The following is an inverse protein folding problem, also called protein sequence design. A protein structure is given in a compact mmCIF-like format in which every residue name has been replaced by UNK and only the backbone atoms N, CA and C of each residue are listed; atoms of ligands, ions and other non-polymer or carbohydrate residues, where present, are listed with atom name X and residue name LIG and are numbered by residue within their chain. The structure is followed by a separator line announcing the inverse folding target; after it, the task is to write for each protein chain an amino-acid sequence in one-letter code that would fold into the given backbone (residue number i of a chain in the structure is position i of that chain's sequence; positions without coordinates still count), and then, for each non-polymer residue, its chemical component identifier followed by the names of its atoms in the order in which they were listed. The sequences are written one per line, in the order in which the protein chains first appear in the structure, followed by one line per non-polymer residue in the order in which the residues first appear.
data_IF_585895612191
#
_entry.id   IF_585895612191
#
_cell.length_a   1.000
_cell.length_b   1.000
_cell.length_c   1.000
_cell.angle_alpha   90.00
_cell.angle_beta   90.00
_cell.angle_gamma   90.00
#
_symmetry.space_group_name_H-M   'P 1'
#
loop_
_entity.id
_entity.type
_entity.pdbx_description
1 polymer ?
#
# COMPACT_ATOMS: atom_id res chain seq x y z
N UNK A 1 0.66 17.48 -11.32
CA UNK A 1 -0.81 16.56 -10.37
C UNK A 1 -1.23 15.25 -11.21
N UNK A 2 -1.63 14.93 -12.27
CA UNK A 2 -2.05 13.57 -12.99
C UNK A 2 -0.48 12.72 -12.96
N UNK A 3 0.29 13.21 -12.97
CA UNK A 3 1.67 12.37 -13.55
C UNK A 3 2.00 11.83 -11.94
N UNK A 4 1.70 12.42 -11.49
CA UNK A 4 2.24 12.71 -9.81
C UNK A 4 0.99 11.32 -8.65
N UNK A 5 -0.05 11.48 -9.23
CA UNK A 5 -1.05 10.52 -8.82
C UNK A 5 -1.11 9.00 -9.83
N UNK A 6 -0.60 8.89 -10.83
CA UNK A 6 -0.18 8.14 -11.98
C UNK A 6 1.03 7.65 -11.44
N UNK A 7 1.98 8.16 -10.47
CA UNK A 7 2.96 7.35 -10.03
C UNK A 7 2.80 6.78 -8.44
N UNK A 8 1.81 7.41 -7.83
CA UNK A 8 1.15 6.89 -6.90
C UNK A 8 -0.03 5.36 -7.17
N UNK A 9 -0.31 5.64 -8.28
CA UNK A 9 -0.80 4.32 -8.56
C UNK A 9 0.29 3.08 -9.19
N UNK A 10 1.32 3.65 -9.56
CA UNK A 10 2.57 2.99 -10.30
C UNK A 10 3.26 2.30 -8.49
N UNK A 11 3.53 2.56 -7.82
CA UNK A 11 4.10 2.22 -6.35
C UNK A 11 3.17 1.57 -5.65
N UNK A 12 1.83 1.83 -5.60
CA UNK A 12 0.63 1.68 -4.06
C UNK A 12 -0.37 0.53 -4.68
N UNK A 13 -0.48 0.69 -6.10
CA UNK A 13 -1.67 -0.57 -6.38
C UNK A 13 -0.96 -1.32 -6.80
N UNK A 14 0.10 -0.83 -8.37
CA UNK A 14 0.67 -2.19 -8.91
C UNK A 14 1.35 -3.13 -7.95
N UNK A 15 2.16 -2.63 -7.42
CA UNK A 15 2.95 -4.16 -5.97
C UNK A 15 2.21 -4.58 -5.44
N UNK A 16 0.88 -3.92 -4.73
CA UNK A 16 -0.06 -4.94 -4.40
C UNK A 16 -0.51 -5.95 -5.06
N UNK A 17 -1.12 -5.28 -6.13
CA UNK A 17 -1.94 -6.77 -7.12
C UNK A 17 -0.95 -7.45 -7.57
N UNK A 18 0.42 -7.13 -7.97
CA UNK A 18 1.20 -7.72 -8.40
C UNK A 18 1.79 -9.10 -7.69
N UNK A 19 2.35 -8.29 -6.85
CA UNK A 19 3.06 -9.14 -5.62
C UNK A 19 2.23 -9.78 -4.76
N UNK A 20 0.76 -9.42 -4.40
CA UNK A 20 -0.12 -10.42 -3.69
C UNK A 20 -0.42 -11.75 -4.48
N UNK A 21 -1.41 -11.11 -5.87
CA UNK A 21 -1.21 -12.17 -7.10
C UNK A 21 -0.18 -13.14 -7.15
N UNK A 22 1.15 -12.81 -6.88
CA UNK A 22 2.06 -13.66 -7.40
C UNK A 22 2.35 -14.46 -6.31
N UNK A 23 2.29 -14.11 -4.88
CA UNK A 23 3.08 -15.15 -3.48
C UNK A 23 2.17 -15.36 -3.15
N UNK A 24 0.58 -15.40 -3.24
CA UNK A 24 -0.43 -15.37 -2.38
C UNK A 24 -1.69 -16.09 -3.11
N UNK A 25 -1.49 -16.15 -4.46
CA UNK A 25 -2.85 -16.56 -5.01
C UNK A 25 -2.69 -18.38 -5.28
N UNK A 26 -1.21 -18.60 -5.46
CA UNK A 26 -0.69 -20.00 -5.34
C UNK A 26 -0.34 -19.84 -7.15
N UNK A 27 -0.76 -19.11 -8.30
CA UNK A 27 -0.78 -19.27 -9.14
C UNK A 27 0.75 -19.61 -9.87
N UNK A 28 1.97 -18.21 -9.15
CA UNK A 28 3.27 -18.46 -9.47
C UNK A 28 4.01 -19.69 -8.63
N UNK A 29 3.53 -19.57 -7.64
CA UNK A 29 4.28 -19.82 -6.29
C UNK A 29 3.15 -21.11 -5.50
N UNK A 30 3.36 -22.26 -5.53
CA UNK A 30 2.42 -22.99 -4.57
C UNK A 30 1.83 -22.57 -3.35
N UNK A 31 0.99 -22.62 -3.20
CA UNK A 31 0.54 -22.08 -1.37
C UNK A 31 1.62 -23.26 -0.62
N UNK A 32 1.52 -24.30 -0.86
CA UNK A 32 2.51 -25.01 0.00
C UNK A 32 4.11 -24.90 0.68
N UNK A 33 4.50 -23.77 -0.84
CA UNK A 33 5.90 -23.05 -0.39
C UNK A 33 5.96 -22.27 0.32
N UNK A 34 6.37 -22.23 1.63
CA UNK A 34 5.77 -21.21 2.71
C UNK A 34 7.29 -20.06 2.88
N UNK A 35 8.57 -20.60 2.26
CA UNK A 35 9.18 -19.53 1.58
C UNK A 35 8.91 -18.64 0.78
N UNK A 36 7.80 -18.30 0.21
CA UNK A 36 7.39 -17.39 -0.55
C UNK A 36 6.63 -16.62 0.11
N UNK A 37 5.97 -16.58 1.36
CA UNK A 37 5.01 -15.71 2.12
C UNK A 37 6.33 -15.06 2.81
N UNK A 38 7.41 -15.25 3.02
CA UNK A 38 9.03 -14.63 3.47
C UNK A 38 9.29 -13.50 2.62
N UNK A 39 9.59 -14.12 1.62
CA UNK A 39 9.66 -13.54 0.31
C UNK A 39 9.00 -12.58 -0.12
N UNK A 40 8.17 -12.43 0.23
CA UNK A 40 6.76 -11.42 -0.32
C UNK A 40 7.45 -10.49 0.66
N UNK A 41 7.52 -10.31 2.53
CA UNK A 41 7.69 -9.36 2.98
C UNK A 41 8.96 -8.85 2.41
N UNK A 42 9.94 -9.82 2.76
CA UNK A 42 11.37 -8.86 2.03
C UNK A 42 11.08 -8.39 0.83
N UNK A 43 10.47 -8.21 -0.11
CA UNK A 43 10.16 -7.37 -1.58
C UNK A 43 9.17 -6.42 -1.24
N UNK A 44 7.94 -6.70 -0.21
CA UNK A 44 6.86 -5.80 -0.14
C UNK A 44 7.18 -4.47 0.82
N UNK A 45 7.97 -4.74 2.12
CA UNK A 45 8.64 -3.38 2.73
C UNK A 45 9.29 -2.72 2.10
N UNK A 46 10.44 -3.01 1.19
CA UNK A 46 11.04 -1.97 0.70
C UNK A 46 10.34 -1.17 -0.59
N UNK A 47 8.84 -1.83 -0.83
CA UNK A 47 7.95 -1.25 -1.82
C UNK A 47 7.09 -0.09 -1.01
N UNK A 48 6.77 -0.53 0.44
CA UNK A 48 5.99 0.31 0.98
C UNK A 48 6.78 1.86 1.34
N UNK A 49 7.76 1.40 1.57
CA UNK A 49 9.20 2.39 2.41
C UNK A 49 8.96 2.98 0.88
N UNK A 50 9.31 3.08 -0.20
CA UNK A 50 9.22 3.75 -1.77
C UNK A 50 7.85 4.62 -1.28
N UNK A 51 6.19 4.07 -1.26
CA UNK A 51 5.28 4.15 -1.36
C UNK A 51 5.33 5.60 -0.08
N UNK A 52 5.35 5.13 1.06
CA UNK A 52 5.39 6.63 1.71
C UNK A 52 6.31 7.27 1.45
N UNK A 53 8.21 7.31 1.05
CA UNK A 53 8.37 8.26 0.63
C UNK A 53 7.76 9.33 -0.77
N UNK A 54 6.58 8.49 -1.34
CA UNK A 54 6.21 8.94 -2.71
C UNK A 54 5.20 9.93 -2.31
N UNK A 55 4.59 9.68 -1.31
CA UNK A 55 3.47 10.30 -0.67
C UNK A 55 3.76 11.24 0.78
N UNK A 56 4.58 11.44 0.97
CA UNK A 56 5.43 12.47 1.66
C UNK A 56 5.49 13.61 0.69
N UNK A 57 6.32 12.99 -0.22
CA UNK A 57 7.16 13.82 -1.29
C UNK A 57 5.65 14.73 -2.17
N UNK A 58 4.69 13.85 -2.26
CA UNK A 58 3.16 14.43 -2.69
C UNK A 58 2.76 15.43 -1.72
N UNK A 59 3.03 15.46 -0.58
CA UNK A 59 1.77 16.05 0.76
C UNK A 59 2.65 17.29 0.28
N UNK A 60 4.15 17.36 0.35
CA UNK A 60 4.91 18.66 0.31
C UNK A 60 4.72 19.35 -0.84
N UNK A 61 4.64 19.09 -1.72
CA UNK A 61 4.03 18.95 -3.24
C UNK A 61 2.56 19.76 -3.68
N UNK A 62 1.78 19.27 -3.16
CA UNK A 62 0.63 18.99 -3.33
C UNK A 62 -0.28 20.26 -3.23
N UNK A 63 -1.44 20.56 -4.37
CA UNK A 63 -2.00 22.02 -5.03
C UNK A 63 -3.16 22.30 -4.23
N UNK A 64 -3.77 21.79 -3.61
CA UNK A 64 -4.88 21.89 -2.49
C UNK A 64 -4.75 21.26 -1.00
N UNK A 65 -5.49 21.87 0.06
CA UNK A 65 -5.67 21.23 1.26
C UNK A 65 -6.42 20.16 1.23
N UNK A 66 -7.18 19.98 0.68
CA UNK A 66 -7.74 18.48 0.54
C UNK A 66 -7.16 16.86 -0.16
N UNK A 67 -6.70 17.44 -1.44
CA UNK A 67 -5.48 16.87 -1.63
C UNK A 67 -4.02 16.02 -0.70
N UNK A 68 -4.13 16.65 0.10
CA UNK A 68 -2.81 16.78 1.15
C UNK A 68 -3.11 15.84 2.32
N UNK A 69 -4.35 16.46 2.57
CA UNK A 69 -4.97 15.81 4.04
C UNK A 69 -5.32 13.85 3.44
N UNK A 70 -5.66 13.52 2.10
CA UNK A 70 -5.97 11.85 2.08
C UNK A 70 -4.71 11.91 1.52
N UNK A 71 -3.80 11.91 1.26
CA UNK A 71 -2.63 11.70 1.20
C UNK A 71 -1.74 11.54 2.55
N UNK A 72 -1.73 12.54 3.40
CA UNK A 72 -1.26 12.21 4.48
C UNK A 72 -1.87 11.01 6.07
N UNK A 73 -3.48 10.52 5.29
CA UNK A 73 -4.30 9.71 5.58
C UNK A 73 -3.56 8.36 5.06
N UNK A 74 -3.49 8.75 3.85
CA UNK A 74 -2.44 7.16 3.12
C UNK A 74 -1.39 7.18 3.53
N UNK A 75 -0.26 7.96 3.76
CA UNK A 75 0.62 8.14 4.64
C UNK A 75 0.84 7.31 5.85
N UNK A 76 -0.09 7.56 7.02
CA UNK A 76 -0.31 6.73 7.87
C UNK A 76 -0.69 5.32 8.00
N UNK A 77 -1.46 5.22 7.23
CA UNK A 77 -2.27 3.67 6.63
C UNK A 77 -0.92 2.82 6.27
N UNK A 78 0.07 3.49 5.34
CA UNK A 78 0.88 2.80 4.60
C UNK A 78 1.95 2.44 5.97
N UNK A 79 2.29 3.75 6.96
CA UNK A 79 3.38 3.08 8.00
C UNK A 79 2.81 1.87 8.86
N UNK A 80 1.55 1.93 8.75
CA UNK A 80 0.49 0.51 9.80
C UNK A 80 0.77 -0.29 8.69
N UNK A 81 0.73 -0.14 7.78
CA UNK A 81 0.98 -1.60 6.55
C UNK A 81 2.45 -2.33 7.08
N UNK A 82 2.78 -1.47 6.76
CA UNK A 82 4.77 -1.52 7.06
C UNK A 82 4.98 -2.05 8.62
N UNK A 83 4.34 -1.42 9.82
CA UNK A 83 5.07 -2.29 10.93
C UNK A 83 3.98 -3.39 10.78
N UNK A 84 2.71 -3.59 10.48
CA UNK A 84 2.00 -5.09 10.04
C UNK A 84 2.66 -5.63 9.46
N UNK A 85 3.48 -5.93 8.12
CA UNK A 85 4.70 -6.71 7.29
C UNK A 85 5.77 -6.78 8.29
N UNK A 86 6.02 -6.08 8.92
CA UNK A 86 7.38 -6.04 9.99
C UNK A 86 7.18 -7.32 11.01
N UNK A 87 6.02 -7.05 11.23
CA UNK A 87 5.42 -8.16 12.68
C UNK A 87 5.21 -9.20 12.45
N UNK A 88 4.80 -9.49 11.52
CA UNK A 88 4.71 -10.60 10.69
C UNK A 88 6.07 -11.34 10.20
N UNK A 89 7.11 -10.69 9.34
CA UNK A 89 8.40 -10.81 9.23
C UNK A 89 8.84 -11.59 10.16
N UNK A 90 9.25 -10.37 11.31
CA UNK A 90 10.02 -10.77 12.61
C UNK A 90 9.60 -12.28 13.38
N UNK A 91 7.79 -12.19 13.34
CA UNK A 91 7.22 -13.77 13.66
C UNK A 91 7.69 -14.81 12.48
N UNK A 92 7.61 -14.95 11.52
CA UNK A 92 8.19 -15.78 10.48
C UNK A 92 9.85 -16.32 10.83
N UNK A 93 10.53 -14.83 11.21
CA UNK A 93 12.21 -14.99 11.26
C UNK A 93 12.48 -15.91 12.64
N UNK A 94 11.76 -15.45 13.51
CA UNK A 94 11.48 -16.28 15.09
C UNK A 94 11.54 -17.55 14.66
N UNK A 95 10.95 -18.39 14.09
CA UNK A 95 10.01 -19.45 13.90
C UNK A 95 10.67 -20.38 12.79
N UNK A 96 11.76 -19.81 12.04
CA UNK A 96 12.36 -21.01 11.40
C UNK A 96 12.61 -20.05 9.96
N UNK A 97 12.39 -19.13 10.07
CA UNK A 97 11.75 -18.16 8.54
C UNK A 97 11.40 -18.87 7.38
N UNK A 98 12.63 -19.18 6.26
CA UNK A 98 11.98 -19.71 5.09
C UNK A 98 11.33 -21.07 5.50
N UNK A 99 11.93 -21.68 6.71
CA UNK A 99 11.09 -23.49 7.11
C UNK A 99 10.19 -23.36 7.98
N UNK A 100 9.62 -22.05 8.52
CA UNK A 100 8.60 -21.81 9.26
C UNK A 100 7.89 -22.96 9.47
N UNK A 101 6.67 -23.58 10.58
CA UNK A 101 5.97 -24.37 10.63
C UNK A 101 4.43 -23.86 10.46
N UNK A 102 3.59 -24.59 9.61
CA UNK A 102 2.45 -23.73 9.47
C UNK A 102 1.50 -23.16 10.28
N UNK A 103 1.72 -23.99 12.06
CA UNK A 103 0.96 -23.65 13.14
C UNK A 103 1.21 -21.56 12.97
N UNK A 104 2.30 -20.84 12.53
CA UNK A 104 2.40 -19.52 12.55
C UNK A 104 1.43 -19.03 11.86
N UNK A 105 1.28 -19.32 10.80
CA UNK A 105 0.34 -19.10 9.83
C UNK A 105 -0.93 -18.58 10.47
N UNK A 106 -1.29 -19.96 11.33
CA UNK A 106 -2.48 -19.69 11.87
C UNK A 106 -2.62 -19.36 13.70
N UNK A 107 -1.60 -18.81 14.34
CA UNK A 107 -0.95 -18.17 15.21
C UNK A 107 -1.27 -16.64 15.86
N UNK A 108 -1.75 -16.56 17.17
CA UNK A 108 -2.10 -15.05 17.26
C UNK A 108 -0.87 -14.28 17.34
N UNK A 109 0.73 -14.56 17.17
CA UNK A 109 1.49 -13.02 16.81
C UNK A 109 1.17 -12.68 15.61
N UNK A 110 1.83 -13.54 14.52
CA UNK A 110 1.46 -13.70 13.03
C UNK A 110 0.62 -12.99 12.58
N UNK A 111 -0.93 -13.34 13.18
CA UNK A 111 -2.27 -12.74 12.40
C UNK A 111 -2.68 -11.61 13.15
N UNK A 112 -2.27 -11.00 14.69
CA UNK A 112 -2.58 -10.05 15.01
C UNK A 112 -1.83 -9.00 13.97
N UNK A 113 -0.71 -9.41 13.55
CA UNK A 113 0.35 -8.21 12.51
C UNK A 113 -0.31 -8.41 11.50
N UNK A 114 -1.11 -9.13 11.00
CA UNK A 114 -1.28 -9.52 9.50
C UNK A 114 -3.06 -8.49 9.32
N UNK A 115 -3.32 -8.16 10.24
CA UNK A 115 -4.52 -7.14 10.20
C UNK A 115 -4.01 -5.97 10.07
N UNK A 116 -3.15 -5.33 10.67
CA UNK A 116 -2.75 -4.10 9.97
C UNK A 116 -2.21 -4.00 9.02
N UNK A 117 -1.10 -4.87 8.10
CA UNK A 117 -0.88 -5.20 7.29
C UNK A 117 -1.80 -5.06 5.93
N UNK A 118 -3.09 -5.80 6.60
CA UNK A 118 -4.37 -5.83 5.08
C UNK A 118 -4.96 -4.88 5.17
N UNK A 119 -5.45 -4.39 7.00
CA UNK A 119 -6.11 -2.89 6.36
C UNK A 119 -5.31 -1.95 6.16
N UNK A 120 -4.15 -1.47 6.34
CA UNK A 120 -3.59 -0.49 6.32
C UNK A 120 -3.04 -0.18 4.35
N UNK A 121 -3.29 -0.95 4.08
CA UNK A 121 -3.29 -1.40 2.57
C UNK A 121 -4.34 -1.18 1.87
N UNK A 122 -5.29 -1.98 2.27
CA UNK A 122 -6.63 -1.91 1.39
C UNK A 122 -7.43 -0.21 1.81
N UNK A 123 -7.67 0.32 3.08
CA UNK A 123 -7.81 1.31 3.35
C UNK A 123 -6.73 2.50 2.08
N UNK A 124 -5.78 2.25 2.25
CA UNK A 124 -4.49 3.32 1.61
C UNK A 124 -5.40 3.41 -0.26
N UNK A 125 -5.43 2.35 -0.68
CA UNK A 125 -6.13 1.82 -1.67
C UNK A 125 -7.49 2.41 -2.02
N UNK A 126 -8.79 2.41 -1.05
CA UNK A 126 -9.68 3.68 -1.37
C UNK A 126 -9.52 4.54 -1.45
N UNK A 127 -8.68 5.12 -0.78
CA UNK A 127 -7.72 6.04 -0.48
C UNK A 127 -7.34 7.17 -1.49
N UNK A 128 -6.70 6.26 -2.26
CA UNK A 128 -5.96 6.55 -3.67
C UNK A 128 -7.30 6.64 -4.49
N UNK A 129 -8.52 5.78 -4.47
CA UNK A 129 -9.51 5.97 -5.61
C UNK A 129 -10.14 7.35 -5.37
N UNK A 130 -10.22 7.68 -4.02
CA UNK A 130 -11.03 9.02 -3.25
C UNK A 130 -10.07 10.14 -3.85
N UNK A 131 -8.60 10.06 -3.92
CA UNK A 131 -7.47 11.01 -4.10
C UNK A 131 -7.48 11.47 -5.73
N UNK A 132 -8.00 10.33 -6.33
CA UNK A 132 -8.12 10.29 -7.69
C UNK A 132 -9.23 11.12 -8.46
N UNK A 133 -10.54 11.08 -7.80
CA UNK A 133 -12.02 11.20 -7.92
C UNK A 133 -11.47 12.84 -7.49
N UNK A 134 -10.97 13.08 -6.40
CA UNK A 134 -10.87 14.56 -5.85
C UNK A 134 -10.10 15.31 -6.55
N UNK A 135 -8.97 15.13 -7.24
CA UNK A 135 -8.24 15.66 -7.97
C UNK A 135 -8.91 15.88 -9.80
N UNK A 136 -9.62 14.83 -10.19
CA UNK A 136 -10.26 14.84 -11.22
C UNK A 136 -11.39 16.35 -10.96
N UNK A 137 -12.45 16.31 -10.52
CA UNK A 137 -13.51 17.26 -9.50
C UNK A 137 -12.39 18.48 -10.01
N UNK A 138 -11.68 18.68 -8.91
CA UNK A 138 -10.82 20.22 -9.06
C UNK A 138 -10.57 20.36 -10.08
N UNK A 139 -10.00 19.53 -10.59
CA UNK A 139 -9.61 20.19 -12.21
C UNK A 139 -10.92 20.48 -13.05
N UNK A 140 -11.89 19.81 -13.10
CA UNK A 140 -13.46 19.91 -13.75
C UNK A 140 -13.39 21.39 -13.56
N UNK A 141 -13.60 21.69 -12.34
CA UNK A 141 -14.41 23.30 -11.62
C UNK A 141 -13.18 24.09 -11.85
N UNK A 142 -11.77 24.07 -11.99
CA UNK A 142 -11.09 24.67 -12.13
C UNK A 142 -10.25 25.34 -13.69
N UNK A 143 -11.53 24.53 -14.66
CA UNK A 143 -11.26 24.44 -16.29
C UNK A 143 -12.84 25.23 -16.41
N UNK A 144 -13.65 25.10 -15.85
CA UNK A 144 -14.69 26.12 -15.70
C UNK A 144 -14.97 27.47 -15.40
N UNK A 145 -14.26 27.59 -13.79
CA UNK A 145 -13.72 28.70 -13.85
C UNK A 145 -13.10 29.89 -14.70
N UNK A 146 -12.20 29.05 -15.48
CA UNK A 146 -11.11 30.21 -16.20
C UNK A 146 -12.25 29.98 -17.92
N UNK A 147 -13.19 29.64 -18.16
CA UNK A 147 -14.22 29.60 -19.30
C UNK A 147 -14.82 31.19 -19.03
N UNK A 148 -14.99 32.22 -19.87
CA UNK A 148 -15.76 33.35 -19.66
C UNK A 148 -17.06 33.45 -20.03
N UNK A 149 -17.51 34.14 -18.61
CA UNK A 149 -19.18 33.65 -18.76
C UNK A 149 -19.91 34.14 -19.66
N UNK A 150 -20.20 33.43 -21.04
CA UNK A 150 -20.98 33.78 -22.26
C UNK A 150 -22.36 34.48 -21.68
#
# INVERSE_FOLDING_TARGET
MFGSIGRLWLLLFVPFVILVLTFMSGLVVPHQDRWAHATFHLIYLPVLAVSCWALWRFIGAGPTRSLRVIAGLMLLLQSVAIFGHAGELVTVIQNGFFNAPESIFSENPHMFFAKFAILGIMLSLVLLVALTITAFIQRRWGRTARLPAA
#
